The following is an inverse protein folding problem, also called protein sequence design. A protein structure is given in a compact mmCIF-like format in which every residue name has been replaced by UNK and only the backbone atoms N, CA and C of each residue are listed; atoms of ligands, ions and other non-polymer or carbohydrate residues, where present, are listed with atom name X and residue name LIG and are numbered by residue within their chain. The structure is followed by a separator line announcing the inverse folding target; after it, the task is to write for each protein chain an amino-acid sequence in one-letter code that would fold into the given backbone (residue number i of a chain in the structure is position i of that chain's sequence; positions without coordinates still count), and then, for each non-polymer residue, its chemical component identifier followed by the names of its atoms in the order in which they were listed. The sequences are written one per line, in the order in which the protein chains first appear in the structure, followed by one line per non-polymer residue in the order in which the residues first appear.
data_IF_272062877359
#
_entry.id   IF_272062877359
#
_cell.length_a   1.000
_cell.length_b   1.000
_cell.length_c   1.000
_cell.angle_alpha   90.00
_cell.angle_beta   90.00
_cell.angle_gamma   90.00
#
_symmetry.space_group_name_H-M   'P 1'
#
loop_
_entity.id
_entity.type
_entity.pdbx_description
1 polymer ?
#
# COMPACT_ATOMS: atom_id res chain seq x y z
N UNK A 1 1.77 0.57 8.49
CA UNK A 1 2.36 0.91 7.21
C UNK A 1 2.02 0.96 6.31
N UNK A 2 2.79 2.60 5.96
CA UNK A 2 2.03 3.13 4.69
C UNK A 2 2.04 2.74 3.31
N UNK A 3 2.88 1.71 3.42
CA UNK A 3 3.02 1.21 1.92
C UNK A 3 2.52 -0.21 1.79
N UNK A 4 2.02 -0.93 2.69
CA UNK A 4 1.49 -2.40 3.29
C UNK A 4 3.27 -3.52 2.52
N UNK A 5 3.85 -3.22 3.50
CA UNK A 5 5.41 -4.62 3.23
C UNK A 5 5.55 -4.24 1.62
N UNK A 6 5.32 -3.17 1.01
CA UNK A 6 5.68 -2.93 -0.19
C UNK A 6 4.15 -3.31 -1.22
N UNK A 7 3.41 -3.96 -1.10
CA UNK A 7 2.30 -4.49 -2.08
C UNK A 7 2.08 -2.71 -2.45
N UNK A 8 2.36 -1.80 -2.18
CA UNK A 8 1.67 -0.34 -2.78
C UNK A 8 2.81 0.10 -3.48
N UNK A 9 4.40 -0.39 -3.88
CA UNK A 9 5.03 -0.27 -4.66
C UNK A 9 4.18 -1.10 -6.16
N UNK A 10 3.48 -1.41 -5.70
CA UNK A 10 2.95 -2.11 -7.25
C UNK A 10 4.06 -3.24 -7.97
N UNK A 11 5.09 -3.75 -7.56
CA UNK A 11 6.33 -4.45 -7.94
C UNK A 11 6.00 -6.02 -8.18
N UNK A 12 5.05 -6.60 -6.78
CA UNK A 12 4.57 -7.95 -6.61
C UNK A 12 3.93 -8.02 -7.47
N UNK A 13 3.20 -9.68 -7.74
CA UNK A 13 3.00 -9.92 -8.90
C UNK A 13 2.78 -11.53 -8.14
N UNK A 14 1.81 -12.81 -9.05
CA UNK A 14 1.71 -14.51 -8.34
C UNK A 14 2.82 -14.46 -8.41
N UNK A 15 4.06 -14.72 -9.08
CA UNK A 15 5.59 -15.39 -8.83
C UNK A 15 6.22 -15.01 -8.07
N UNK A 16 5.65 -13.89 -7.58
CA UNK A 16 6.43 -12.94 -6.06
C UNK A 16 6.89 -14.32 -5.65
N UNK A 17 8.33 -14.37 -4.82
CA UNK A 17 8.89 -15.32 -4.10
C UNK A 17 9.78 -14.12 -2.67
N UNK A 18 9.47 -14.27 -1.80
CA UNK A 18 10.16 -13.91 -0.78
C UNK A 18 11.36 -15.05 -0.22
N UNK A 19 12.34 -14.44 0.48
CA UNK A 19 13.46 -15.08 1.27
C UNK A 19 12.79 -15.99 2.33
N UNK A 20 13.49 -16.88 2.71
CA UNK A 20 13.03 -17.67 4.06
C UNK A 20 12.89 -17.03 5.52
N UNK A 21 14.00 -15.93 5.09
CA UNK A 21 14.03 -15.20 6.37
C UNK A 21 13.22 -14.04 6.69
N UNK A 22 12.51 -13.64 5.41
CA UNK A 22 12.09 -12.84 5.31
C UNK A 22 10.76 -12.94 6.05
N UNK A 23 9.63 -11.60 6.52
CA UNK A 23 8.64 -11.88 7.40
C UNK A 23 7.08 -12.21 6.01
N UNK A 24 7.62 -11.69 5.17
CA UNK A 24 6.32 -11.74 4.13
C UNK A 24 6.63 -12.89 3.51
N UNK A 25 7.29 -13.94 3.70
CA UNK A 25 7.69 -15.47 3.47
C UNK A 25 6.55 -16.61 5.00
N UNK A 26 7.20 -16.29 5.99
CA UNK A 26 6.81 -17.62 7.38
C UNK A 26 5.74 -16.58 7.62
N UNK A 27 5.33 -15.48 7.93
CA UNK A 27 4.14 -14.92 8.31
C UNK A 27 3.14 -14.44 7.79
N UNK A 28 3.15 -15.00 6.63
CA UNK A 28 1.98 -14.48 5.21
C UNK A 28 0.47 -14.56 6.04
N UNK A 29 0.62 -15.49 6.62
CA UNK A 29 -0.32 -16.12 7.71
C UNK A 29 -1.05 -15.77 8.92
N UNK A 30 0.36 -14.81 9.62
CA UNK A 30 0.27 -14.52 11.20
C UNK A 30 0.59 -16.26 11.74
N UNK A 31 1.40 -16.83 11.14
CA UNK A 31 2.11 -18.17 11.29
C UNK A 31 2.84 -17.55 13.27
N UNK A 32 3.90 -17.02 12.59
CA UNK A 32 4.94 -16.43 13.42
C UNK A 32 4.12 -15.21 14.82
N UNK A 33 4.10 -14.42 14.42
CA UNK A 33 3.02 -12.90 15.27
C UNK A 33 2.13 -12.02 14.53
N UNK A 34 1.40 -10.96 14.64
CA UNK A 34 0.52 -10.94 14.34
C UNK A 34 0.55 -10.23 12.44
N UNK A 35 -0.37 -10.97 12.02
CA UNK A 35 -0.78 -11.10 10.58
C UNK A 35 -0.92 -9.93 10.07
N UNK A 36 -1.32 -8.71 11.23
CA UNK A 36 -1.53 -7.43 10.69
C UNK A 36 -0.03 -6.76 10.33
N UNK A 37 1.17 -7.19 10.92
CA UNK A 37 2.64 -6.92 10.55
C UNK A 37 2.84 -7.31 9.10
N UNK A 38 2.47 -8.75 8.58
CA UNK A 38 2.90 -8.67 7.19
C UNK A 38 1.44 -8.17 5.97
N UNK A 39 1.83 -7.54 5.06
CA UNK A 39 0.61 -6.59 3.80
C UNK A 39 -0.61 -6.68 4.55
N UNK A 40 -0.35 -5.81 5.84
CA UNK A 40 -1.38 -5.23 6.76
C UNK A 40 -2.63 -6.23 6.78
N UNK A 41 -2.50 -7.69 7.08
CA UNK A 41 -3.05 -8.31 7.34
C UNK A 41 -4.39 -8.98 6.14
N UNK A 42 -4.29 -8.37 5.00
CA UNK A 42 -4.94 -9.11 3.48
C UNK A 42 -4.30 -10.14 3.11
N UNK A 43 -5.20 -10.83 2.39
CA UNK A 43 -5.15 -11.86 1.53
C UNK A 43 -4.20 -11.59 0.26
N UNK A 44 -2.59 -12.04 0.08
CA UNK A 44 -1.80 -11.35 -0.60
C UNK A 44 -2.84 -11.78 -2.05
N UNK A 45 -3.32 -11.96 -2.69
CA UNK A 45 -3.56 -12.55 -4.07
C UNK A 45 -4.66 -11.58 -4.37
N UNK A 46 -5.44 -11.60 -3.06
CA UNK A 46 -6.72 -10.21 -3.17
C UNK A 46 -6.05 -9.08 -3.26
N UNK A 47 -4.81 -8.56 -2.26
CA UNK A 47 -3.95 -7.57 -2.41
C UNK A 47 -3.63 -7.13 -3.81
N UNK A 48 -2.99 -8.06 -4.55
CA UNK A 48 -2.23 -8.23 -6.40
C UNK A 48 -3.30 -7.71 -6.92
N UNK A 49 -4.85 -8.25 -6.79
CA UNK A 49 -6.30 -7.66 -7.41
C UNK A 49 -6.30 -6.51 -7.28
N UNK A 50 -6.13 -5.90 -5.93
CA UNK A 50 -6.35 -4.49 -5.82
C UNK A 50 -5.55 -3.51 -6.28
N UNK A 51 -4.19 -4.19 -6.36
CA UNK A 51 -3.02 -3.22 -6.71
C UNK A 51 -3.31 -3.12 -8.30
N UNK A 52 -3.76 -4.12 -9.38
CA UNK A 52 -3.60 -4.33 -10.48
C UNK A 52 -5.00 -2.54 -10.90
N UNK A 53 -6.35 -3.10 -9.93
CA UNK A 53 -7.22 -2.14 -10.27
C UNK A 53 -6.73 -0.28 -9.86
N UNK A 54 -5.98 -0.38 -8.40
CA UNK A 54 -5.87 1.08 -7.99
C UNK A 54 -4.36 1.40 -9.32
N UNK A 55 -3.84 0.85 -9.96
CA UNK A 55 -2.86 1.04 -11.43
C UNK A 55 -3.20 1.56 -12.26
N UNK A 56 -4.79 1.39 -12.76
CA UNK A 56 -5.71 1.34 -13.51
C UNK A 56 -6.29 2.85 -13.60
N UNK A 57 -6.49 3.12 -11.94
CA UNK A 57 -6.91 4.93 -11.97
C UNK A 57 -5.49 5.79 -11.58
N UNK A 58 -4.23 5.43 -11.86
CA UNK A 58 -2.98 6.21 -11.60
C UNK A 58 -2.94 7.18 -12.31
N UNK A 59 -2.71 8.47 -11.96
CA UNK A 59 -2.31 9.64 -13.30
C UNK A 59 -0.90 9.20 -13.62
N UNK A 60 -0.95 9.99 -15.17
CA UNK A 60 0.12 9.96 -15.52
C UNK A 60 1.34 10.40 -14.86
N UNK A 61 2.13 9.59 -14.98
CA UNK A 61 3.76 10.14 -14.62
C UNK A 61 3.92 10.21 -12.70
N UNK A 62 2.53 9.66 -11.81
CA UNK A 62 2.49 9.08 -10.85
C UNK A 62 2.94 7.57 -10.77
N UNK A 63 3.49 7.13 -9.54
CA UNK A 63 3.88 5.65 -9.04
C UNK A 63 2.62 5.29 -8.04
N UNK A 64 2.55 4.07 -7.86
CA UNK A 64 1.44 4.07 -6.81
C UNK A 64 1.88 4.38 -5.64
N UNK A 65 3.26 3.67 -5.36
CA UNK A 65 3.89 4.39 -3.95
C UNK A 65 3.75 5.86 -3.68
N UNK A 66 3.43 6.91 -4.68
CA UNK A 66 3.81 8.51 -4.58
C UNK A 66 1.75 8.63 -4.34
N UNK A 67 1.03 8.03 -4.99
CA UNK A 67 -0.73 8.13 -4.77
C UNK A 67 -0.35 7.55 -3.64
N UNK A 68 0.08 6.54 -2.96
CA UNK A 68 -0.76 5.98 -1.80
C UNK A 68 -0.21 6.71 -0.54
N UNK A 69 1.46 7.34 -0.62
CA UNK A 69 1.58 8.26 0.18
C UNK A 69 0.81 9.76 0.43
N UNK A 70 0.28 10.47 -0.61
CA UNK A 70 -0.39 11.56 -0.98
C UNK A 70 -1.69 10.90 -0.31
N UNK A 71 -2.58 10.11 -1.11
CA UNK A 71 -3.85 9.26 -0.39
C UNK A 71 -4.13 9.65 1.16
N UNK A 72 -2.34 8.91 2.07
CA UNK A 72 -2.87 9.48 3.54
C UNK A 72 -2.26 10.94 3.89
N UNK A 73 -1.79 11.25 3.41
CA UNK A 73 -1.59 13.17 3.18
C UNK A 73 -2.97 13.81 3.09
N UNK A 74 -3.63 12.97 2.24
CA UNK A 74 -5.12 13.75 2.19
C UNK A 74 -6.02 13.63 3.33
N UNK A 75 -5.80 13.24 4.99
CA UNK A 75 -6.52 13.03 5.77
C UNK A 75 -6.51 14.10 6.41
N UNK A 76 -7.26 14.86 7.12
CA UNK A 76 -6.52 16.23 7.81
C UNK A 76 -6.10 15.24 9.23
N UNK A 77 -6.59 14.50 9.77
CA UNK A 77 -5.88 13.54 11.40
C UNK A 77 -4.77 13.51 11.03
N UNK A 78 -3.69 13.40 9.61
CA UNK A 78 -2.73 12.92 9.66
C UNK A 78 -1.99 14.35 9.31
N UNK A 79 -0.60 14.27 10.34
CA UNK A 79 0.42 15.61 9.88
C UNK A 79 1.56 14.83 9.34
N UNK A 80 1.99 13.49 9.40
CA UNK A 80 3.33 13.13 8.72
C UNK A 80 2.83 11.71 8.60
N UNK A 81 3.77 11.08 7.15
CA UNK A 81 3.85 9.77 7.26
C UNK A 81 5.18 9.64 6.93
N UNK A 82 5.53 8.17 7.45
CA UNK A 82 6.91 8.24 7.33
C UNK A 82 7.23 6.83 6.85
N UNK A 83 7.75 6.91 5.32
CA UNK A 83 7.63 5.03 4.56
C UNK A 83 9.25 4.81 4.78
N UNK A 84 9.30 3.56 4.29
CA UNK A 84 10.16 3.06 4.51
C UNK A 84 11.14 3.12 2.66
N UNK A 85 12.15 3.81 3.04
CA UNK A 85 13.47 3.78 2.26
C UNK A 85 14.82 2.97 1.97
N UNK A 86 15.13 2.18 0.91
CA UNK A 86 16.18 1.35 0.71
C UNK A 86 17.20 2.39 0.11
N UNK A 87 17.38 3.42 -0.63
CA UNK A 87 18.33 4.00 -1.17
C UNK A 87 17.28 5.88 -1.29
N UNK A 88 18.62 6.58 -1.99
CA UNK A 88 18.08 7.45 -2.05
C UNK A 88 16.92 8.58 -3.13
N UNK A 89 16.60 7.72 -4.09
CA UNK A 89 15.72 7.44 -5.16
C UNK A 89 14.19 7.18 -4.76
N UNK A 90 14.61 5.96 -3.44
CA UNK A 90 13.38 5.92 -2.37
C UNK A 90 13.22 6.94 -1.90
N UNK A 91 13.63 7.84 -1.67
CA UNK A 91 13.68 9.21 -0.23
C UNK A 91 12.97 10.03 -1.20
N UNK A 92 13.67 10.19 -2.36
CA UNK A 92 13.14 11.33 -3.33
C UNK A 92 11.73 11.25 -4.05
N UNK A 93 11.53 9.84 -4.35
CA UNK A 93 9.89 9.71 -4.48
C UNK A 93 9.49 9.63 -3.39
N UNK A 94 9.63 9.28 -2.78
CA UNK A 94 8.73 9.47 -0.95
C UNK A 94 8.33 11.02 -0.94
N UNK A 95 9.52 11.39 -0.65
CA UNK A 95 9.18 13.32 -0.15
C UNK A 95 8.43 13.95 -1.47
N UNK A 96 8.47 14.09 -2.66
CA UNK A 96 7.68 13.95 -4.15
C UNK A 96 6.05 14.01 -3.70
N UNK A 97 5.88 13.20 -2.51
CA UNK A 97 4.63 12.75 -2.67
C UNK A 97 4.02 13.94 -2.17
N UNK A 98 4.79 14.49 -1.27
CA UNK A 98 4.12 15.86 -0.68
C UNK A 98 4.03 16.68 -1.38
N UNK A 99 4.22 16.88 -2.51
CA UNK A 99 4.19 18.36 -3.56
C UNK A 99 3.42 17.70 -4.74
N UNK A 100 2.71 16.17 -4.76
CA UNK A 100 1.76 16.07 -5.94
C UNK A 100 0.93 17.04 -5.77
N UNK A 101 0.00 17.39 -6.82
CA UNK A 101 -1.44 17.93 -6.81
C UNK A 101 -2.12 17.22 -6.11
N UNK A 102 -3.66 18.02 -5.70
CA UNK A 102 -4.92 17.60 -5.03
C UNK A 102 -5.27 16.28 -6.07
N UNK A 103 -5.55 14.98 -4.94
CA UNK A 103 -6.10 13.64 -5.35
C UNK A 103 -7.48 13.68 -5.14
N UNK A 104 -8.53 14.99 -4.64
CA UNK A 104 -9.77 14.57 -4.21
C UNK A 104 -10.36 13.54 -5.28
N UNK A 105 -10.30 14.17 -6.21
CA UNK A 105 -11.40 13.56 -7.72
C UNK A 105 -11.42 12.08 -7.26
N UNK A 106 -10.18 11.44 -7.03
CA UNK A 106 -9.68 9.87 -6.76
C UNK A 106 -9.90 8.99 -6.01
N UNK A 107 -10.70 10.23 -4.44
CA UNK A 107 -10.94 9.31 -3.35
C UNK A 107 -11.78 8.57 -3.27
N UNK A 108 -12.84 8.71 -3.69
CA UNK A 108 -14.42 7.89 -4.33
C UNK A 108 -13.75 6.34 -4.90
N UNK A 109 -12.64 6.39 -5.94
CA UNK A 109 -12.05 5.05 -6.55
C UNK A 109 -11.55 4.13 -5.42
N UNK A 110 -10.33 5.17 -4.67
CA UNK A 110 -9.47 4.77 -3.77
C UNK A 110 -10.06 4.01 -3.01
N UNK A 111 -11.37 4.67 -2.45
CA UNK A 111 -12.10 3.78 -1.00
C UNK A 111 -12.82 2.88 -1.64
N UNK A 112 -13.69 2.76 -2.85
CA UNK A 112 -14.44 1.91 -3.31
C UNK A 112 -13.34 0.42 -3.39
N UNK A 113 -12.01 0.66 -3.90
CA UNK A 113 -11.05 -0.42 -4.24
C UNK A 113 -10.96 -1.40 -2.47
N UNK A 114 -10.76 -0.41 -1.28
CA UNK A 114 -10.62 -0.95 -0.02
C UNK A 114 -12.29 -1.52 -0.06
N UNK A 115 -13.47 -0.84 -0.07
CA UNK A 115 -14.81 -1.32 0.05
C UNK A 115 -14.57 -2.87 -0.52
N UNK A 116 -14.30 -2.98 -1.64
CA UNK A 116 -14.38 -4.32 -2.16
C UNK A 116 -13.46 -5.23 -2.20
N UNK A 117 -12.55 -5.20 -1.92
CA UNK A 117 -11.55 -5.78 -1.49
C UNK A 117 -10.96 -6.45 -0.36
N UNK A 118 -11.27 -5.66 0.99
CA UNK A 118 -10.60 -5.31 2.26
C UNK A 118 -11.62 -4.91 3.15
N UNK A 119 -12.69 -3.91 2.99
CA UNK A 119 -13.43 -3.86 4.06
C UNK A 119 -14.12 -5.12 5.00
N UNK A 120 -14.50 -6.55 4.49
CA UNK A 120 -14.79 -7.63 5.27
C UNK A 120 -14.21 -8.08 6.32
N UNK A 121 -12.65 -7.92 5.40
CA UNK A 121 -11.56 -8.90 6.26
C UNK A 121 -10.60 -8.26 7.41
N UNK A 122 -10.79 -7.04 7.25
CA UNK A 122 -9.58 -5.93 8.26
C UNK A 122 -10.61 -4.80 8.96
N UNK A 123 -11.63 -4.43 8.33
CA UNK A 123 -12.29 -2.96 8.74
C UNK A 123 -12.78 -3.49 10.32
N UNK A 124 -13.14 -4.18 10.75
CA UNK A 124 -13.57 -5.00 12.37
C UNK A 124 -12.10 -4.94 13.21
N UNK A 125 -11.13 -5.07 12.86
CA UNK A 125 -9.77 -4.71 13.23
C UNK A 125 -9.31 -3.25 13.49
N UNK A 126 -9.89 -2.12 13.08
CA UNK A 126 -9.80 -0.70 13.05
C UNK A 126 -10.34 -0.20 14.61
#
# INVERSE_FOLDING_TARGET
MPLASGLLTGKFNKDSSFAPDDHSNYNINGDAFDVGETFSGVNFNKALEAVDELKNILPEGITLSQLSLKWILMHDAVSIVIPGAKNKDHVSLNTSSSELDNISSLMNEINSVYTKYFFDDVHHRW
#
